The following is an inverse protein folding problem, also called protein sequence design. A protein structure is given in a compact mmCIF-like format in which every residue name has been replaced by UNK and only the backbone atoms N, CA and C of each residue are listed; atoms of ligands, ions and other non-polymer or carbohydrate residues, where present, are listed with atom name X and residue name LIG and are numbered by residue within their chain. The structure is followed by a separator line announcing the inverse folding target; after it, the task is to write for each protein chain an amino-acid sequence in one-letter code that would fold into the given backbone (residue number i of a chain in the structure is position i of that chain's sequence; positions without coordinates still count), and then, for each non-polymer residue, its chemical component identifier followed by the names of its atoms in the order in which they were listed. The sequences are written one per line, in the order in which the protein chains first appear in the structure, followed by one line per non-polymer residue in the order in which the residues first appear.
data_IF_068384760044
#
_entry.id   IF_068384760044
#
_cell.length_a   1.000
_cell.length_b   1.000
_cell.length_c   1.000
_cell.angle_alpha   90.00
_cell.angle_beta   90.00
_cell.angle_gamma   90.00
#
_symmetry.space_group_name_H-M   'P 1'
#
loop_
_entity.id
_entity.type
_entity.pdbx_description
1 polymer ?
#
# COMPACT_ATOMS: atom_id res chain seq x y z
N UNK A 1 15.01 13.65 -8.15
CA UNK A 1 13.61 14.33 -8.10
C UNK A 1 12.71 14.51 -9.03
N UNK A 2 13.12 15.00 -9.65
CA UNK A 2 12.23 15.58 -11.05
C UNK A 2 11.00 14.81 -11.65
N UNK A 3 11.73 13.46 -11.51
CA UNK A 3 10.95 12.31 -12.47
C UNK A 3 9.81 11.68 -11.77
N UNK A 4 9.91 12.09 -10.33
CA UNK A 4 8.64 11.39 -9.14
C UNK A 4 7.33 12.54 -9.24
N UNK A 5 8.26 14.00 -9.51
CA UNK A 5 7.02 15.19 -9.41
C UNK A 5 6.12 15.26 -10.98
N UNK A 6 6.94 14.37 -12.02
CA UNK A 6 6.06 14.93 -13.44
C UNK A 6 5.08 12.92 -13.16
N UNK A 7 5.65 12.02 -12.65
CA UNK A 7 4.82 10.95 -12.50
C UNK A 7 3.17 11.34 -12.16
N UNK A 8 3.50 12.19 -11.30
CA UNK A 8 2.52 12.43 -10.05
C UNK A 8 1.38 13.49 -10.70
N UNK A 9 2.14 14.37 -11.80
CA UNK A 9 1.61 15.17 -12.54
C UNK A 9 0.37 14.55 -13.57
N UNK A 10 1.75 13.69 -13.95
CA UNK A 10 0.48 12.66 -15.29
C UNK A 10 -0.23 11.78 -14.69
N UNK A 11 -0.30 11.46 -13.33
CA UNK A 11 -1.29 10.70 -13.10
C UNK A 11 -2.17 11.24 -11.94
N UNK A 12 -2.30 12.47 -12.25
CA UNK A 12 -3.68 13.36 -11.36
C UNK A 12 -4.53 13.52 -12.46
N UNK A 13 -4.58 12.72 -13.76
CA UNK A 13 -5.96 12.89 -14.62
C UNK A 13 -6.96 11.54 -13.92
N UNK A 14 -5.88 10.65 -13.59
CA UNK A 14 -6.47 9.14 -12.99
C UNK A 14 -7.11 9.44 -11.56
N UNK A 15 -6.55 10.42 -10.87
CA UNK A 15 -7.02 10.87 -9.61
C UNK A 15 -8.54 11.46 -9.88
N UNK A 16 -8.57 12.94 -10.68
CA UNK A 16 -9.37 13.49 -11.02
C UNK A 16 -10.50 12.40 -11.57
N UNK A 17 -10.05 11.57 -12.91
CA UNK A 17 -11.34 10.73 -13.20
C UNK A 17 -12.02 9.58 -11.87
N UNK A 18 -10.95 9.00 -11.14
CA UNK A 18 -11.63 8.39 -10.43
C UNK A 18 -12.65 8.95 -9.17
N UNK A 19 -12.39 10.55 -8.79
CA UNK A 19 -13.65 11.29 -7.76
C UNK A 19 -14.05 12.00 -8.53
N UNK A 20 -14.09 11.92 -9.70
CA UNK A 20 -15.72 12.73 -10.84
C UNK A 20 -16.62 11.87 -11.37
N UNK A 21 -15.73 10.56 -11.80
CA UNK A 21 -16.45 9.76 -12.87
C UNK A 21 -16.82 8.41 -11.95
N UNK A 22 -15.57 8.08 -11.61
CA UNK A 22 -16.07 6.51 -10.62
C UNK A 22 -16.88 6.74 -9.10
N UNK A 23 -16.71 7.85 -8.24
CA UNK A 23 -16.94 7.80 -7.49
C UNK A 23 -16.88 6.88 -6.36
N UNK A 24 -16.09 6.54 -6.14
CA UNK A 24 -15.97 5.28 -5.37
C UNK A 24 -15.89 5.78 -4.05
N UNK A 25 -16.89 4.65 -2.83
CA UNK A 25 -16.84 5.43 -1.53
C UNK A 25 -15.16 5.96 -1.08
N UNK A 26 -14.18 5.14 -1.30
CA UNK A 26 -12.64 5.98 -1.02
C UNK A 26 -11.86 5.73 -1.92
N UNK A 27 -11.28 6.13 -1.77
CA UNK A 27 -9.91 6.62 -2.77
C UNK A 27 -8.67 6.60 -2.06
N UNK A 28 -7.55 5.67 -2.43
CA UNK A 28 -5.73 6.07 -1.84
C UNK A 28 -4.87 5.71 -2.58
N UNK A 29 -4.25 6.70 -2.97
CA UNK A 29 -2.97 6.19 -4.39
C UNK A 29 -1.82 6.58 -3.61
N UNK A 30 -0.61 6.08 -3.70
CA UNK A 30 0.81 5.98 -3.66
C UNK A 30 1.58 5.89 -4.75
N UNK A 31 2.43 6.84 -5.57
CA UNK A 31 2.56 6.57 -7.01
C UNK A 31 2.08 5.89 -7.69
N UNK A 32 1.92 4.73 -8.52
CA UNK A 32 1.65 4.11 -8.93
C UNK A 32 0.48 3.16 -8.08
N UNK A 33 0.63 2.62 -7.10
CA UNK A 33 -0.23 1.90 -6.11
C UNK A 33 -1.21 2.58 -5.34
N UNK A 34 -2.54 1.89 -6.30
CA UNK A 34 -3.76 2.65 -6.00
C UNK A 34 -4.93 1.82 -5.47
N UNK A 35 -5.97 1.81 -4.60
CA UNK A 35 -7.07 0.77 -4.01
C UNK A 35 -8.25 1.87 -4.06
N UNK A 36 -9.57 1.35 -4.52
CA UNK A 36 -10.69 2.07 -4.53
C UNK A 36 -11.31 0.76 -3.71
N UNK A 37 -12.11 1.19 -2.68
CA UNK A 37 -13.51 0.86 -2.44
C UNK A 37 -15.01 0.65 -2.77
N UNK A 38 -15.51 -0.01 -2.93
CA UNK A 38 -17.30 0.28 -3.38
C UNK A 38 -17.84 -0.08 -2.50
N UNK A 39 -19.29 -0.13 -3.13
CA UNK A 39 -20.32 -0.49 -2.27
C UNK A 39 -20.13 -2.06 -2.27
N UNK A 40 -20.13 -2.82 -3.09
CA UNK A 40 -20.39 -4.22 -3.85
C UNK A 40 -19.28 -4.86 -5.14
N UNK A 41 -19.10 -5.93 -5.03
CA UNK A 41 -18.48 -6.76 -5.78
C UNK A 41 -18.87 -6.26 -7.59
N UNK A 42 -20.12 -5.74 -7.44
CA UNK A 42 -20.26 -5.57 -8.91
C UNK A 42 -20.16 -4.30 -9.30
N UNK A 43 -19.95 -3.19 -8.35
CA UNK A 43 -19.53 -1.97 -8.54
C UNK A 43 -17.94 -2.15 -8.88
N UNK A 44 -17.17 -2.87 -7.48
CA UNK A 44 -15.81 -2.96 -7.44
C UNK A 44 -15.19 -3.18 -9.36
N UNK A 45 -16.28 -4.39 -9.75
CA UNK A 45 -15.72 -5.17 -11.34
C UNK A 45 -15.82 -3.96 -12.13
N UNK A 46 -16.95 -3.89 -11.88
CA UNK A 46 -17.39 -1.89 -13.33
C UNK A 46 -16.20 -1.17 -12.93
N UNK A 47 -15.88 -0.58 -11.74
CA UNK A 47 -14.62 0.59 -11.79
C UNK A 47 -13.20 -0.05 -12.40
N UNK A 48 -13.01 -1.36 -11.94
CA UNK A 48 -12.03 -2.06 -12.15
C UNK A 48 -11.70 -1.95 -13.57
N UNK A 49 -13.11 -2.44 -14.41
CA UNK A 49 -12.99 -2.55 -16.06
C UNK A 49 -12.62 -1.38 -16.73
N UNK A 50 -13.68 -0.14 -16.12
CA UNK A 50 -13.47 1.07 -16.94
C UNK A 50 -11.77 2.33 -16.17
N UNK A 51 -11.78 1.52 -15.00
CA UNK A 51 -10.55 2.13 -14.88
C UNK A 51 -9.48 1.79 -15.39
N UNK A 52 -9.30 0.06 -15.63
CA UNK A 52 -8.09 -0.04 -16.25
C UNK A 52 -8.09 0.19 -18.14
N UNK A 53 -9.55 0.47 -18.54
CA UNK A 53 -9.49 1.02 -20.08
C UNK A 53 -9.40 2.62 -19.72
N UNK A 54 -9.89 3.66 -19.04
CA UNK A 54 -9.17 4.60 -19.03
C UNK A 54 -7.56 4.70 -18.75
N UNK A 55 -6.92 4.09 -17.52
CA UNK A 55 -5.72 4.15 -18.18
C UNK A 55 -4.38 3.76 -19.45
N UNK A 56 -5.54 2.67 -19.82
CA UNK A 56 -4.75 2.11 -21.59
C UNK A 56 -5.30 3.02 -22.54
N UNK A 57 -6.53 3.83 -22.50
CA UNK A 57 -6.71 4.16 -23.83
C UNK A 57 -6.20 6.19 -23.58
N UNK A 58 -6.46 6.67 -22.43
CA UNK A 58 -6.56 8.46 -22.11
C UNK A 58 -5.06 8.22 -21.96
N UNK A 59 -4.24 7.72 -20.67
CA UNK A 59 -3.07 7.75 -20.41
C UNK A 59 -1.86 6.66 -21.14
N UNK A 60 -2.09 5.50 -21.60
CA UNK A 60 -1.27 4.43 -22.52
C UNK A 60 -0.49 4.02 -21.67
N UNK A 61 -0.96 3.72 -20.32
CA UNK A 61 -0.78 2.87 -18.98
C UNK A 61 -1.58 1.82 -19.27
N UNK A 62 -0.64 0.28 -19.93
CA UNK A 62 -1.54 -1.01 -19.38
C UNK A 62 -1.19 -1.44 -18.12
N UNK A 63 -2.68 -1.95 -17.14
CA UNK A 63 -2.36 -2.89 -15.85
C UNK A 63 -2.00 -3.78 -16.22
N UNK A 64 -1.18 -4.16 -14.82
CA UNK A 64 -0.50 -5.57 -14.79
C UNK A 64 -1.53 -6.71 -13.82
N UNK A 65 -2.31 -7.60 -15.09
CA UNK A 65 -3.19 -8.49 -14.34
C UNK A 65 -3.10 -9.25 -13.44
N UNK A 66 -1.99 -9.73 -12.45
CA UNK A 66 -1.63 -9.96 -11.34
C UNK A 66 -1.50 -9.31 -10.08
N UNK A 67 -1.87 -7.68 -10.37
CA UNK A 67 -1.62 -6.67 -8.98
C UNK A 67 -3.37 -6.37 -9.12
N UNK A 68 -4.23 -6.39 -10.81
CA UNK A 68 -4.97 -5.96 -10.35
C UNK A 68 -6.15 -6.68 -9.91
N UNK A 69 -7.00 -6.19 -8.70
CA UNK A 69 -7.64 -8.00 -7.92
C UNK A 69 -9.02 -7.06 -7.64
N UNK A 70 -10.03 -7.47 -7.92
CA UNK A 70 -11.04 -7.42 -6.78
C UNK A 70 -10.90 -8.29 -5.67
N UNK A 71 -10.89 -7.48 -4.51
CA UNK A 71 -11.26 -8.43 -3.32
C UNK A 71 -11.90 -7.98 -2.40
N UNK A 72 -12.97 -8.88 -1.55
CA UNK A 72 -13.90 -8.34 0.06
C UNK A 72 -12.59 -7.53 0.98
N UNK A 73 -13.18 -6.48 1.31
CA UNK A 73 -12.31 -5.59 2.70
C UNK A 73 -12.57 -6.28 3.53
N UNK A 74 -12.93 -7.62 3.96
CA UNK A 74 -12.71 -8.35 5.31
C UNK A 74 -11.36 -9.35 4.96
N UNK A 75 -10.65 -9.17 3.88
CA UNK A 75 -9.46 -9.96 3.43
C UNK A 75 -8.39 -8.72 3.34
N UNK A 76 -7.22 -9.41 3.55
CA UNK A 76 -5.69 -9.30 3.92
C UNK A 76 -5.51 -8.22 2.67
N UNK A 77 -5.91 -6.50 2.52
CA UNK A 77 -5.39 -5.85 1.91
C UNK A 77 -3.22 -5.47 2.19
N UNK A 78 -2.66 -5.80 1.17
CA UNK A 78 -1.14 -6.05 1.33
C UNK A 78 -0.52 -4.95 0.43
N UNK A 79 -0.49 -3.54 1.54
CA UNK A 79 0.06 -2.25 0.89
C UNK A 79 1.27 -1.53 1.71
N UNK A 80 1.95 -1.07 0.86
CA UNK A 80 3.22 -0.09 1.26
C UNK A 80 4.33 -0.74 2.29
N UNK A 81 4.40 -2.37 2.31
CA UNK A 81 5.15 -2.91 3.31
C UNK A 81 4.06 -3.29 4.77
N UNK A 82 3.03 -3.00 4.45
CA UNK A 82 2.09 -3.75 5.65
C UNK A 82 0.70 -4.33 5.24
N UNK A 83 0.42 -5.30 5.75
CA UNK A 83 -0.74 -6.00 5.81
C UNK A 83 -2.30 -5.62 6.43
N UNK A 84 -2.82 -4.93 5.74
CA UNK A 84 -4.42 -4.47 6.62
C UNK A 84 -5.41 -5.21 6.72
N UNK A 85 -6.13 -5.18 7.67
CA UNK A 85 -7.63 -5.63 7.48
C UNK A 85 -8.26 -4.73 8.74
N UNK A 86 -9.59 -4.89 8.20
CA UNK A 86 -10.60 -3.90 9.38
C UNK A 86 -10.16 -4.12 10.70
N UNK A 87 -9.52 -5.35 11.69
CA UNK A 87 -9.27 -5.25 12.71
C UNK A 87 -7.71 -5.17 12.88
N UNK A 88 -6.92 -4.49 12.26
CA UNK A 88 -6.06 -3.99 12.48
C UNK A 88 -5.12 -3.84 11.19
N UNK A 89 -3.44 -4.11 11.50
CA UNK A 89 -2.54 -3.87 11.00
C UNK A 89 -1.42 -4.92 11.50
N UNK A 90 -0.65 -5.32 10.29
CA UNK A 90 1.08 -5.60 10.75
C UNK A 90 1.53 -5.34 9.57
N UNK A 91 3.23 -5.29 9.87
CA UNK A 91 4.20 -4.97 8.94
C UNK A 91 4.04 -6.64 8.35
N UNK A 92 4.53 -6.79 6.74
CA UNK A 92 4.79 -7.96 5.96
C UNK A 92 5.80 -8.86 6.21
N UNK A 93 6.18 -10.21 6.23
CA UNK A 93 7.39 -10.75 6.64
C UNK A 93 8.40 -10.41 5.94
N UNK A 94 8.44 -9.94 4.59
CA UNK A 94 9.26 -8.97 3.90
C UNK A 94 10.06 -8.10 4.90
N UNK A 95 9.22 -7.25 5.02
CA UNK A 95 9.57 -6.09 5.48
C UNK A 95 10.09 -6.13 7.01
N UNK A 96 9.72 -6.86 7.68
CA UNK A 96 10.25 -7.47 8.63
C UNK A 96 11.34 -8.35 8.58
N UNK A 97 11.93 -9.05 7.59
CA UNK A 97 13.59 -9.35 7.41
C UNK A 97 14.16 -8.45 6.72
N UNK A 98 13.87 -7.37 6.26
CA UNK A 98 14.43 -6.46 4.99
C UNK A 98 15.29 -5.71 6.43
N UNK A 99 14.06 -5.25 7.68
CA UNK A 99 14.63 -4.54 8.78
C UNK A 99 15.31 -5.47 9.67
N UNK A 100 15.18 -6.93 9.94
CA UNK A 100 16.18 -7.39 10.61
C UNK A 100 17.39 -7.61 10.08
N UNK A 101 17.72 -7.87 8.85
CA UNK A 101 18.69 -7.40 7.79
C UNK A 101 19.17 -6.30 7.43
N UNK A 102 18.82 -5.14 8.03
CA UNK A 102 19.94 -3.70 7.56
C UNK A 102 19.34 -3.33 8.91
N UNK A 103 18.98 -3.56 9.80
CA UNK A 103 19.47 -2.66 11.85
C UNK A 103 20.52 -2.79 11.89
N UNK A 104 21.17 -1.01 12.14
CA UNK A 104 22.08 -0.61 12.78
C UNK A 104 22.14 0.86 13.36
N UNK A 105 23.26 0.94 13.99
CA UNK A 105 23.11 2.37 15.26
C UNK A 105 22.30 3.18 14.60
N UNK A 106 22.80 3.60 13.26
CA UNK A 106 21.94 5.51 11.91
C UNK A 106 20.06 4.70 12.44
N UNK A 107 19.56 3.54 11.74
CA UNK A 107 18.60 3.56 12.04
C UNK A 107 17.64 3.01 12.96
N UNK A 108 18.55 2.40 13.90
CA UNK A 108 17.41 1.47 15.25
C UNK A 108 16.15 2.67 15.62
N UNK A 109 16.05 3.89 16.09
CA UNK A 109 15.51 4.24 15.91
C UNK A 109 14.05 4.75 14.83
N UNK A 110 14.55 4.62 14.02
CA UNK A 110 13.11 4.36 12.55
C UNK A 110 12.48 3.29 12.98
N UNK A 111 13.25 2.00 12.55
CA UNK A 111 12.71 0.84 12.77
C UNK A 111 11.93 0.47 14.10
N UNK A 112 12.47 1.35 15.27
CA UNK A 112 11.31 0.65 16.37
C UNK A 112 10.62 2.13 16.39
N UNK A 113 10.21 2.98 16.30
CA UNK A 113 9.03 3.41 15.68
C UNK A 113 8.06 2.35 14.61
N UNK A 114 8.64 2.19 13.70
CA UNK A 114 7.53 1.32 12.78
C UNK A 114 7.42 0.24 13.38
N UNK A 115 8.14 -0.48 13.93
CA UNK A 115 7.56 -1.74 15.08
C UNK A 115 6.47 -1.42 15.65
N UNK A 116 6.56 -0.45 16.53
CA UNK A 116 5.79 0.05 17.66
C UNK A 116 4.58 0.16 17.15
N UNK A 117 4.62 1.41 15.97
CA UNK A 117 3.42 1.95 15.20
C UNK A 117 2.46 0.71 14.35
N UNK A 118 3.11 -0.37 14.01
CA UNK A 118 2.50 -1.33 13.06
C UNK A 118 2.53 -2.50 13.47
N UNK A 119 3.28 -3.07 14.49
CA UNK A 119 3.30 -4.66 14.79
C UNK A 119 2.47 -4.56 15.91
N UNK A 120 1.81 -5.85 16.00
CA UNK A 120 0.99 -5.97 17.31
C UNK A 120 2.06 -6.76 18.76
N UNK A 121 2.42 -6.60 19.87
CA UNK A 121 3.30 -6.67 20.64
C UNK A 121 3.76 -8.34 20.47
N UNK A 122 3.10 -9.19 20.66
CA UNK A 122 3.03 -10.48 20.18
C UNK A 122 3.80 -10.91 19.04
N UNK A 123 4.10 -10.17 18.41
CA UNK A 123 4.98 -10.24 16.90
C UNK A 123 6.47 -9.65 16.96
N UNK A 124 6.51 -8.55 17.76
CA UNK A 124 7.44 -7.71 17.65
C UNK A 124 8.63 -8.29 18.36
N UNK A 125 8.54 -9.12 19.12
CA UNK A 125 9.57 -9.33 20.75
C UNK A 125 10.82 -9.69 19.76
N UNK A 126 10.85 -10.48 18.89
CA UNK A 126 12.18 -11.04 18.58
C UNK A 126 12.93 -9.96 17.67
N UNK A 127 12.33 -8.82 17.40
CA UNK A 127 12.66 -7.44 16.45
C UNK A 127 13.42 -6.47 17.43
N UNK A 128 12.18 -6.73 18.87
CA UNK A 128 12.56 -5.95 19.96
C UNK A 128 14.32 -6.17 20.71
N UNK A 129 14.20 -7.25 20.82
CA UNK A 129 15.78 -8.10 21.60
C UNK A 129 16.71 -7.77 20.42
N UNK A 130 16.94 -7.90 19.59
CA UNK A 130 17.75 -7.44 18.23
C UNK A 130 18.29 -5.89 18.24
N UNK A 131 17.25 -5.00 18.78
CA UNK A 131 17.01 -3.81 18.74
C UNK A 131 17.88 -3.55 19.95
N UNK A 132 17.66 -3.94 21.51
CA UNK A 132 18.13 -4.05 22.70
C UNK A 132 19.97 -4.43 22.08
N UNK A 133 19.82 -5.78 21.97
CA UNK A 133 21.42 -5.92 21.20
C UNK A 133 22.61 -4.95 20.73
N UNK A 134 21.98 -4.51 19.97
CA UNK A 134 22.42 -3.30 19.15
C UNK A 134 22.70 -2.00 19.75
N UNK A 135 22.03 -1.54 20.95
CA UNK A 135 22.17 -0.85 21.73
C UNK A 135 22.69 -0.58 23.03
N UNK A 136 22.81 -1.82 23.69
CA UNK A 136 23.51 -2.39 24.76
C UNK A 136 25.53 -2.25 23.73
#
# INVERSE_FOLDING_TARGET
MTSQIFANIYLNELDQFVLHSLKPRAYVRYGDDFVLWCADEAEARTAQIIGTQFLADQLGLPVNPKHDRVQPANKKLAYLGVDIWPSGRRLQARTTMRISQNLNLNNVASYQNLIKQHMPKRYGKDLIWKIVDILD
#
